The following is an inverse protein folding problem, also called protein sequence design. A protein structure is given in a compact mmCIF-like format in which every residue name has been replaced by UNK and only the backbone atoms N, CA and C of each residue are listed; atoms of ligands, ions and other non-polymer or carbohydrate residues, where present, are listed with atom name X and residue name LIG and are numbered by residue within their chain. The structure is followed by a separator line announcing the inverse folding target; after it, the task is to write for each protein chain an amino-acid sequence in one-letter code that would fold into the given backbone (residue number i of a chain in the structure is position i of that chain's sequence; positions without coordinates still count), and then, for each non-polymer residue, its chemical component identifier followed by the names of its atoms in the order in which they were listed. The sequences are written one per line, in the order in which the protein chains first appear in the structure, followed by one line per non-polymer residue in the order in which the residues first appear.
data_IF_008680361804
#
_entry.id   IF_008680361804
#
_cell.length_a   1.000
_cell.length_b   1.000
_cell.length_c   1.000
_cell.angle_alpha   90.00
_cell.angle_beta   90.00
_cell.angle_gamma   90.00
#
_symmetry.space_group_name_H-M   'P 1'
#
loop_
_entity.id
_entity.type
_entity.pdbx_description
1 polymer ?
#
# COMPACT_ATOMS: atom_id res chain seq x y z
N UNK A 1 -0.36 -20.39 -14.31
CA UNK A 1 1.20 -19.35 -14.04
C UNK A 1 0.79 -18.57 -14.06
N UNK A 2 -0.12 -17.77 -15.05
CA UNK A 2 -0.13 -16.53 -15.17
C UNK A 2 -0.56 -15.50 -13.62
N UNK A 3 -1.61 -16.32 -13.53
CA UNK A 3 -2.67 -15.44 -12.07
C UNK A 3 -1.39 -15.68 -11.02
N UNK A 4 -0.55 -16.28 -10.74
CA UNK A 4 0.22 -16.39 -9.37
C UNK A 4 1.52 -14.74 -9.91
N UNK A 5 2.11 -14.65 -11.39
CA UNK A 5 2.63 -13.78 -11.15
C UNK A 5 1.73 -12.39 -11.45
N UNK A 6 0.47 -12.20 -11.83
CA UNK A 6 -0.38 -11.45 -12.26
C UNK A 6 -0.67 -10.84 -10.62
N UNK A 7 -1.40 -11.76 -10.04
CA UNK A 7 -1.22 -11.72 -8.31
C UNK A 7 0.00 -10.93 -7.06
N UNK A 8 1.12 -11.27 -7.82
CA UNK A 8 2.06 -10.68 -7.13
C UNK A 8 2.46 -9.48 -7.76
N UNK A 9 2.93 -9.02 -8.90
CA UNK A 9 2.52 -7.54 -9.57
C UNK A 9 2.23 -6.82 -8.84
N UNK A 10 0.49 -7.10 -8.55
CA UNK A 10 -0.41 -6.39 -7.98
C UNK A 10 -0.23 -5.88 -6.10
N UNK A 11 0.24 -7.14 -5.62
CA UNK A 11 0.46 -6.77 -3.99
C UNK A 11 2.18 -6.09 -4.33
N UNK A 12 3.03 -6.25 -5.35
CA UNK A 12 4.26 -5.12 -5.08
C UNK A 12 3.53 -3.92 -5.07
N UNK A 13 2.65 -3.89 -6.48
CA UNK A 13 2.14 -2.45 -6.87
C UNK A 13 1.46 -1.76 -6.10
N UNK A 14 0.88 -2.39 -5.01
CA UNK A 14 0.08 -1.67 -3.39
C UNK A 14 1.09 -1.05 -3.13
N UNK A 15 1.87 -2.37 -2.13
CA UNK A 15 3.02 -1.93 -1.42
C UNK A 15 3.75 -0.65 -1.81
N UNK A 16 4.24 -0.78 -2.48
CA UNK A 16 5.02 0.77 -3.23
C UNK A 16 4.34 1.83 -3.45
N UNK A 17 3.11 1.88 -3.62
CA UNK A 17 2.02 2.54 -3.53
C UNK A 17 1.79 3.39 -1.93
N UNK A 18 1.60 2.63 -1.03
CA UNK A 18 1.68 2.96 -0.02
C UNK A 18 2.76 3.28 0.92
N UNK A 19 3.62 2.63 0.35
CA UNK A 19 5.45 3.05 0.85
C UNK A 19 5.74 4.64 0.13
N UNK A 20 5.32 5.01 -0.78
CA UNK A 20 4.92 6.70 -1.56
C UNK A 20 3.93 7.51 -0.56
N UNK A 21 2.92 7.12 -0.69
CA UNK A 21 2.17 7.72 0.74
C UNK A 21 2.89 8.06 1.79
N UNK A 22 3.00 7.36 2.30
CA UNK A 22 4.06 6.95 3.72
C UNK A 22 5.40 8.24 3.82
N UNK A 23 6.15 7.77 2.73
CA UNK A 23 7.39 8.76 2.43
C UNK A 23 6.84 10.62 2.06
N UNK A 24 5.82 10.31 1.00
CA UNK A 24 5.91 11.90 1.12
C UNK A 24 4.65 12.77 2.37
N UNK A 25 4.23 11.84 3.54
CA UNK A 25 3.79 12.58 4.08
C UNK A 25 4.40 12.50 5.23
N UNK A 26 4.59 13.99 6.12
CA UNK A 26 5.53 14.34 7.09
C UNK A 26 4.55 14.31 8.84
N UNK A 27 3.13 14.37 8.10
CA UNK A 27 2.56 14.21 9.43
C UNK A 27 2.05 13.33 9.75
N UNK A 28 1.75 13.04 11.68
CA UNK A 28 1.60 11.65 11.86
C UNK A 28 0.55 11.13 11.90
N UNK A 29 -0.77 12.15 11.85
CA UNK A 29 -2.04 11.68 12.07
C UNK A 29 -2.70 11.08 10.58
N UNK A 30 -1.93 11.82 9.19
CA UNK A 30 -2.33 11.54 8.07
C UNK A 30 -1.50 9.94 7.40
N UNK A 31 0.27 9.86 8.47
CA UNK A 31 0.55 8.66 7.86
C UNK A 31 -0.37 7.47 9.01
N UNK A 32 -1.43 7.48 10.05
CA UNK A 32 -1.92 6.63 10.88
C UNK A 32 -3.30 6.61 9.61
N UNK A 33 -3.62 7.34 8.94
CA UNK A 33 -5.06 7.38 8.31
C UNK A 33 -4.19 6.40 6.86
N UNK A 34 -3.58 6.73 6.59
CA UNK A 34 -2.70 6.23 5.11
C UNK A 34 -2.83 4.61 5.69
N UNK A 35 -1.85 4.03 6.75
CA UNK A 35 -2.24 2.42 7.55
C UNK A 35 -3.35 2.17 7.83
N UNK A 36 -4.36 2.65 8.26
CA UNK A 36 -5.36 2.39 8.11
C UNK A 36 -6.73 2.04 7.01
N UNK A 37 -6.16 2.90 6.01
CA UNK A 37 -6.57 2.62 4.97
C UNK A 37 -6.13 1.80 4.10
N UNK A 38 -5.01 1.26 3.93
CA UNK A 38 -4.21 0.09 3.44
C UNK A 38 -5.06 -1.21 4.30
N UNK A 39 -4.70 -0.90 5.59
CA UNK A 39 -5.16 -2.16 5.90
C UNK A 39 -6.62 -2.72 5.44
N UNK A 40 -8.00 -1.82 5.44
CA UNK A 40 -9.17 -2.02 5.20
C UNK A 40 -9.59 -2.44 4.07
N UNK A 41 -8.83 -1.74 2.39
CA UNK A 41 -8.41 -2.54 1.60
C UNK A 41 -8.05 -3.41 1.07
N UNK A 42 -6.39 -3.96 1.76
CA UNK A 42 -5.96 -5.05 1.37
C UNK A 42 -5.30 -5.81 2.56
N UNK A 43 -5.87 -5.97 3.75
CA UNK A 43 -5.64 -6.38 4.76
C UNK A 43 -6.92 -8.24 4.78
#
# INVERSE_FOLDING_TARGET
MINRLRNRRASVRRARAIERALQATSSPAVRDEILIAAQRYYG
#
